data_IF_794486962991
#
_entry.id   IF_794486962991
#
_cell.length_a   1.000
_cell.length_b   1.000
_cell.length_c   1.000
_cell.angle_alpha   90.00
_cell.angle_beta   90.00
_cell.angle_gamma   90.00
#
_symmetry.space_group_name_H-M   'P 1'
#
loop_
_entity.id
_entity.type
_entity.pdbx_description
1 polymer ?
#
# COMPACT_ATOMS: atom_id res chain seq x y z
N UNK A 1 23.90 -3.76 20.82
CA UNK A 1 25.12 -3.70 20.37
C UNK A 1 24.66 -2.93 19.07
N UNK A 2 24.24 -3.75 17.71
CA UNK A 2 23.93 -2.25 16.94
C UNK A 2 23.35 -1.24 17.09
N UNK A 3 22.27 -0.94 17.84
CA UNK A 3 21.10 0.24 18.56
C UNK A 3 22.21 1.01 19.23
N UNK A 4 23.28 0.49 20.05
CA UNK A 4 23.71 1.23 20.81
C UNK A 4 25.14 1.81 20.56
N UNK A 5 25.66 0.81 19.72
CA UNK A 5 27.31 1.37 19.38
C UNK A 5 27.28 2.51 17.91
N UNK A 6 26.23 2.54 17.27
CA UNK A 6 26.05 3.37 16.22
C UNK A 6 25.20 4.41 16.22
N UNK A 7 25.54 5.91 15.72
CA UNK A 7 24.11 6.92 15.62
C UNK A 7 23.07 6.83 14.80
N UNK A 8 22.16 7.31 14.46
CA UNK A 8 20.94 7.29 13.74
C UNK A 8 21.31 7.21 12.09
N UNK A 9 22.34 8.60 12.21
CA UNK A 9 22.45 8.62 10.59
C UNK A 9 23.70 7.69 10.34
N UNK A 10 24.58 7.40 10.86
CA UNK A 10 25.91 6.02 10.76
C UNK A 10 24.55 4.94 10.14
N UNK A 11 23.60 4.36 10.84
CA UNK A 11 22.71 2.93 10.66
C UNK A 11 21.48 3.64 9.12
N UNK A 12 21.39 4.75 9.05
CA UNK A 12 20.18 5.40 7.77
C UNK A 12 21.77 5.33 6.24
N UNK A 13 22.51 5.78 6.58
CA UNK A 13 23.66 5.62 5.59
C UNK A 13 23.83 3.81 5.54
N UNK A 14 23.77 3.10 6.43
CA UNK A 14 24.11 1.86 5.84
C UNK A 14 22.71 0.73 5.18
N UNK A 15 21.74 1.65 5.75
CA UNK A 15 20.51 1.73 5.11
C UNK A 15 20.55 1.76 3.63
N UNK A 16 21.14 3.40 3.26
CA UNK A 16 20.91 3.59 2.39
C UNK A 16 21.62 2.64 0.95
N UNK A 17 23.00 2.40 1.70
CA UNK A 17 24.63 1.99 0.84
C UNK A 17 23.70 0.17 0.70
N UNK A 18 23.02 -0.27 1.77
CA UNK A 18 22.69 -2.04 1.53
C UNK A 18 21.19 -1.34 0.14
N UNK A 19 20.64 -0.62 0.15
CA UNK A 19 19.61 -0.28 -0.70
C UNK A 19 20.07 -0.39 -2.35
N UNK A 20 21.07 0.91 -2.17
CA UNK A 20 21.96 0.68 -3.45
C UNK A 20 22.22 0.15 -4.12
N UNK A 21 23.40 -1.24 -3.37
CA UNK A 21 23.50 -2.42 -4.01
C UNK A 21 22.71 -3.59 -4.01
N UNK A 22 21.87 -3.42 -3.14
CA UNK A 22 20.44 -4.28 -3.39
C UNK A 22 19.66 -4.09 -4.78
N UNK A 23 19.52 -2.74 -5.04
CA UNK A 23 18.69 -2.65 -6.50
C UNK A 23 20.02 -2.84 -7.70
N UNK A 24 21.29 -2.90 -7.82
CA UNK A 24 22.77 -3.02 -8.61
C UNK A 24 22.50 -4.38 -8.85
N UNK A 25 22.37 -5.16 -7.94
CA UNK A 25 22.60 -6.40 -8.05
C UNK A 25 20.95 -7.18 -8.70
N UNK A 26 20.22 -6.52 -8.45
CA UNK A 26 18.87 -7.51 -8.68
C UNK A 26 18.58 -6.78 -10.52
N UNK A 27 19.48 -5.52 -10.27
CA UNK A 27 19.60 -4.77 -12.17
C UNK A 27 20.28 -5.95 -12.76
N UNK A 28 21.62 -6.85 -12.46
CA UNK A 28 22.44 -7.10 -12.99
C UNK A 28 22.13 -8.74 -13.06
N UNK A 29 21.17 -9.24 -12.27
CA UNK A 29 20.10 -10.56 -12.26
C UNK A 29 19.19 -10.43 -13.25
N UNK A 30 18.79 -9.60 -13.45
CA UNK A 30 17.38 -9.15 -14.60
C UNK A 30 17.26 -10.03 -15.95
N UNK A 31 18.67 -10.57 -16.37
CA UNK A 31 18.99 -11.66 -17.26
C UNK A 31 18.43 -12.96 -17.22
N UNK A 32 18.67 -13.16 -15.93
CA UNK A 32 17.81 -14.33 -15.48
C UNK A 32 16.53 -14.90 -15.92
N UNK A 33 16.50 -15.96 -16.43
CA UNK A 33 14.98 -16.59 -16.39
C UNK A 33 14.12 -16.85 -14.68
N UNK A 34 12.68 -16.22 -14.91
CA UNK A 34 11.86 -16.42 -14.08
C UNK A 34 11.59 -17.43 -13.36
N UNK A 35 11.24 -17.43 -12.12
CA UNK A 35 10.97 -18.64 -11.37
C UNK A 35 12.30 -18.71 -10.23
N UNK A 36 12.53 -19.78 -10.46
CA UNK A 36 13.95 -20.26 -9.31
C UNK A 36 15.20 -19.45 -9.32
N UNK A 37 15.65 -19.43 -10.49
CA UNK A 37 16.93 -18.34 -10.83
C UNK A 37 16.97 -17.08 -10.60
N UNK A 38 15.82 -16.36 -10.49
CA UNK A 38 15.63 -14.84 -9.77
C UNK A 38 15.28 -15.39 -8.34
N UNK A 39 14.67 -15.84 -8.05
CA UNK A 39 14.20 -16.36 -6.41
C UNK A 39 15.75 -16.25 -5.58
N UNK A 40 16.11 -17.16 -6.23
CA UNK A 40 18.09 -17.59 -5.63
C UNK A 40 18.22 -15.84 -5.18
N UNK A 41 18.59 -15.68 -6.74
CA UNK A 41 19.11 -14.02 -6.76
C UNK A 41 18.53 -12.90 -5.56
N UNK A 42 17.00 -12.69 -5.46
CA UNK A 42 16.19 -12.30 -4.73
C UNK A 42 16.27 -12.36 -3.26
N UNK A 43 16.86 -14.10 -2.41
CA UNK A 43 16.86 -13.83 -1.49
C UNK A 43 17.43 -13.12 -0.39
N UNK A 44 18.78 -12.90 -0.71
CA UNK A 44 19.75 -11.67 0.18
C UNK A 44 19.07 -10.29 0.09
N UNK A 45 18.27 -10.16 -0.97
CA UNK A 45 17.92 -8.89 -1.01
C UNK A 45 17.00 -8.68 0.03
N UNK A 46 15.64 -10.17 -0.31
CA UNK A 46 14.47 -10.39 0.78
C UNK A 46 15.05 -9.97 2.60
N UNK A 47 16.10 -10.57 2.66
CA UNK A 47 16.64 -10.91 4.25
C UNK A 47 16.92 -9.52 4.08
N UNK A 48 17.64 -8.66 3.20
CA UNK A 48 17.99 -7.40 3.89
C UNK A 48 17.05 -6.44 4.08
N UNK A 49 15.97 -6.20 3.24
CA UNK A 49 14.76 -5.71 3.40
C UNK A 49 14.09 -6.26 4.62
N UNK A 50 14.26 -7.42 5.22
CA UNK A 50 13.25 -7.67 6.45
C UNK A 50 14.50 -7.58 7.35
N UNK A 51 15.72 -7.13 7.36
CA UNK A 51 16.62 -6.80 8.35
C UNK A 51 16.48 -5.20 8.85
N UNK A 52 15.87 -4.08 7.51
CA UNK A 52 16.41 -3.08 7.23
C UNK A 52 15.53 -2.06 8.52
N UNK A 53 14.39 -2.75 8.73
CA UNK A 53 13.90 -2.05 9.94
C UNK A 53 14.34 -1.86 11.61
N UNK A 54 14.89 -2.89 11.77
CA UNK A 54 15.59 -3.62 13.04
C UNK A 54 16.80 -2.45 13.20
N UNK A 55 17.09 -1.57 12.31
CA UNK A 55 18.19 -0.69 12.32
C UNK A 55 17.70 0.73 13.00
N UNK A 56 16.53 -0.09 13.59
CA UNK A 56 15.67 1.56 13.72
C UNK A 56 14.82 1.08 15.66
N UNK A 57 14.60 1.74 16.98
CA UNK A 57 14.72 1.89 17.83
C UNK A 57 13.00 1.70 17.67
N UNK A 58 12.15 0.41 18.26
CA UNK A 58 11.04 0.59 18.16
C UNK A 58 10.64 0.99 19.64
N UNK A 59 9.13 1.27 19.56
CA UNK A 59 8.81 1.79 20.54
C UNK A 59 8.67 0.78 21.80
N UNK A 60 9.00 1.31 23.09
CA UNK A 60 8.70 0.81 24.36
C UNK A 60 7.77 0.83 25.02
N UNK A 61 6.80 0.11 25.02
CA UNK A 61 4.94 0.11 25.58
C UNK A 61 5.28 0.41 26.94
N UNK A 62 6.24 0.00 27.57
CA UNK A 62 6.78 -0.23 29.32
C UNK A 62 7.30 0.97 29.63
N UNK A 63 7.98 1.66 28.95
CA UNK A 63 8.57 2.96 28.90
C UNK A 63 8.51 4.06 28.18
N UNK A 64 7.74 5.02 28.25
CA UNK A 64 7.52 6.05 26.69
C UNK A 64 8.59 7.14 27.03
N UNK A 65 9.33 6.91 27.96
CA UNK A 65 10.39 8.62 28.25
C UNK A 65 11.76 7.87 27.42
N UNK A 66 11.88 6.30 26.69
CA UNK A 66 12.79 5.82 26.33
C UNK A 66 12.84 6.71 24.33
N UNK A 67 13.93 7.10 24.13
CA UNK A 67 13.99 7.24 22.67
C UNK A 67 13.40 6.27 22.04
N UNK A 68 12.60 6.39 21.10
CA UNK A 68 12.39 5.56 20.10
C UNK A 68 12.23 6.43 18.82
N UNK A 69 12.34 5.25 17.72
CA UNK A 69 12.57 5.81 16.55
C UNK A 69 11.43 4.49 15.37
N UNK A 70 10.19 4.68 15.94
CA UNK A 70 9.51 3.79 15.36
C UNK A 70 8.56 4.73 14.09
N UNK A 71 8.49 5.81 14.17
CA UNK A 71 8.32 6.03 12.85
C UNK A 71 9.11 6.02 11.80
N UNK A 72 10.16 6.20 11.88
CA UNK A 72 11.11 5.21 10.93
C UNK A 72 11.33 3.66 10.69
N UNK A 73 10.56 3.46 11.85
CA UNK A 73 10.99 1.66 11.82
C UNK A 73 9.83 1.39 10.93
N UNK A 74 8.42 1.82 10.72
CA UNK A 74 7.37 1.76 10.00
C UNK A 74 7.77 2.33 8.56
N UNK A 75 8.01 3.51 8.50
CA UNK A 75 8.06 4.02 6.91
C UNK A 75 9.59 3.17 6.36
N UNK A 76 10.35 2.63 7.00
CA UNK A 76 11.39 1.52 6.60
C UNK A 76 10.53 -0.11 6.26
N UNK A 77 9.95 -0.14 6.87
CA UNK A 77 8.94 -1.52 7.17
C UNK A 77 8.64 -1.44 5.50
N UNK A 78 7.63 -0.80 5.65
CA UNK A 78 6.59 0.31 4.62
C UNK A 78 7.29 0.05 3.62
N UNK A 79 8.47 0.70 3.18
CA UNK A 79 8.88 0.92 2.18
C UNK A 79 9.88 -0.06 1.61
N UNK A 80 10.87 -1.31 2.61
CA UNK A 80 11.68 -1.81 2.10
C UNK A 80 10.82 -3.56 2.32
N UNK A 81 10.21 -3.84 3.29
CA UNK A 81 9.30 -5.11 3.65
C UNK A 81 8.46 -5.52 3.21
N UNK A 82 7.78 -4.25 2.33
CA UNK A 82 6.28 -4.33 2.10
C UNK A 82 6.79 -3.68 0.51
N UNK A 83 7.06 -2.72 0.32
CA UNK A 83 6.72 -2.08 -1.17
C UNK A 83 7.88 -2.88 -2.04
N UNK A 84 9.34 -2.92 -1.91
CA UNK A 84 10.59 -2.92 -2.26
C UNK A 84 10.25 -5.02 -2.51
N UNK A 85 10.04 -5.28 -1.50
CA UNK A 85 10.11 -7.06 -1.30
C UNK A 85 9.53 -7.62 -2.53
N UNK A 86 7.78 -6.83 -2.64
CA UNK A 86 6.76 -7.18 -2.99
C UNK A 86 6.96 -6.89 -4.53
N UNK A 87 7.73 -5.52 -4.87
CA UNK A 87 8.20 -6.05 -6.87
C UNK A 87 9.17 -6.87 -6.83
N UNK A 88 10.94 -7.28 -6.05
CA UNK A 88 11.11 -8.36 -6.55
C UNK A 88 10.18 -9.07 -6.38
N UNK A 89 10.02 -9.60 -5.41
CA UNK A 89 8.55 -10.91 -5.73
C UNK A 89 7.78 -11.04 -7.15
N UNK A 90 7.41 -10.14 -7.19
CA UNK A 90 6.96 -9.54 -8.58
C UNK A 90 7.25 -10.00 -9.76
N UNK A 91 8.91 -9.32 -9.54
CA UNK A 91 9.89 -9.69 -10.45
C UNK A 91 10.45 -11.13 -11.07
N UNK A 92 10.20 -12.14 -9.65
CA UNK A 92 10.96 -13.00 -9.94
C UNK A 92 9.59 -13.85 -10.38
N UNK A 93 8.37 -13.91 -10.28
CA UNK A 93 7.34 -14.39 -11.15
C UNK A 93 7.02 -13.88 -12.35
N UNK A 94 7.89 -12.71 -13.05
CA UNK A 94 7.99 -12.20 -14.52
C UNK A 94 6.58 -11.19 -14.02
N UNK A 95 6.41 -10.56 -13.19
CA UNK A 95 5.12 -9.79 -13.19
C UNK A 95 6.25 -8.45 -12.38
N UNK A 96 4.54 -7.43 -12.24
CA UNK A 96 5.20 -6.16 -11.85
C UNK A 96 6.09 -5.18 -12.30
N UNK A 97 6.43 -3.91 -12.18
CA UNK A 97 7.15 -2.83 -13.10
C UNK A 97 8.78 -3.30 -13.29
N UNK A 98 9.63 -4.63 -12.47
CA UNK A 98 10.52 -3.94 -12.90
C UNK A 98 10.87 -5.62 -13.50
N UNK A 99 9.83 -5.58 -14.40
CA UNK A 99 10.32 -7.36 -15.60
C UNK A 99 10.51 -5.68 -17.27
N UNK A 100 9.91 -4.74 -16.77
CA UNK A 100 10.68 -3.52 -18.08
C UNK A 100 12.11 -3.19 -18.15
N UNK A 101 12.63 -2.88 -19.25
CA UNK A 101 13.71 -2.82 -19.09
C UNK A 101 14.35 -1.26 -19.34
N UNK A 102 13.90 -0.87 -17.70
CA UNK A 102 14.41 0.41 -17.39
C UNK A 102 15.95 0.46 -17.14
N UNK A 103 15.85 1.63 -17.75
CA UNK A 103 17.53 2.46 -17.39
C UNK A 103 17.93 2.40 -15.83
N UNK A 104 19.57 1.86 -15.36
CA UNK A 104 20.29 1.61 -14.06
C UNK A 104 19.42 2.41 -12.99
N UNK A 105 19.73 3.93 -13.64
CA UNK A 105 18.92 5.02 -11.86
C UNK A 105 17.38 4.04 -11.97
N UNK A 106 16.92 4.90 -12.99
CA UNK A 106 15.01 4.08 -13.44
C UNK A 106 14.69 3.01 -12.29
N UNK A 107 15.46 1.99 -12.68
CA UNK A 107 15.40 0.71 -12.10
C UNK A 107 15.26 0.62 -10.81
N UNK A 108 16.28 1.38 -9.97
CA UNK A 108 16.86 1.34 -8.83
C UNK A 108 15.95 2.16 -8.37
N UNK A 109 15.28 3.73 -8.41
CA UNK A 109 14.45 4.75 -8.23
C UNK A 109 13.36 3.70 -7.70
N UNK A 110 12.84 3.01 -9.49
CA UNK A 110 11.73 2.22 -9.33
C UNK A 110 11.45 1.02 -7.94
N UNK A 111 12.99 0.74 -8.16
CA UNK A 111 12.81 -0.64 -7.11
C UNK A 111 12.74 0.06 -5.63
N UNK A 112 13.41 0.47 -5.43
CA UNK A 112 13.57 1.28 -3.85
C UNK A 112 12.52 2.38 -3.31
N UNK A 113 11.99 3.20 -4.11
CA UNK A 113 11.00 4.17 -3.72
C UNK A 113 9.45 3.25 -3.97
N UNK A 114 8.69 3.89 -3.02
CA UNK A 114 7.16 3.38 -2.58
C UNK A 114 6.33 4.15 -4.15
N UNK A 115 7.13 3.85 -5.41
CA UNK A 115 6.14 4.37 -6.04
C UNK A 115 5.51 3.56 -6.66
N UNK A 116 4.62 3.57 -7.60
CA UNK A 116 4.47 3.13 -9.27
C UNK A 116 4.52 3.51 -10.04
N UNK A 117 4.92 2.78 -11.23
CA UNK A 117 5.04 3.56 -13.16
C UNK A 117 4.09 3.36 -13.69
N UNK A 118 3.31 3.98 -13.97
CA UNK A 118 2.12 4.03 -15.03
C UNK A 118 2.32 2.60 -15.45
N UNK A 119 1.03 1.96 -15.53
CA UNK A 119 0.79 1.29 -17.26
C UNK A 119 0.73 1.25 -18.39
N UNK A 120 1.47 0.83 -18.91
CA UNK A 120 1.52 1.47 -20.12
C UNK A 120 0.65 -0.32 -21.02
N UNK A 121 0.20 -1.42 -20.41
CA UNK A 121 -0.35 -2.30 -21.34
C UNK A 121 -2.07 -2.07 -20.86
N UNK A 122 -2.24 -1.00 -20.87
CA UNK A 122 -3.82 -0.80 -20.69
C UNK A 122 -4.22 0.09 -22.37
N UNK A 123 -3.24 -0.14 -23.51
CA UNK A 123 -3.43 0.20 -24.65
C UNK A 123 -3.85 -1.00 -25.69
N UNK A 124 -4.27 -2.14 -25.00
CA UNK A 124 -5.00 -3.19 -25.73
C UNK A 124 -5.67 -4.01 -24.74
N UNK A 125 -6.42 -4.02 -23.90
CA UNK A 125 -7.66 -4.13 -23.26
C UNK A 125 -8.53 -3.29 -24.05
N UNK A 126 -9.73 -3.92 -24.44
CA UNK A 126 -10.89 -2.81 -25.12
C UNK A 126 -11.39 -2.77 -24.01
N UNK A 127 -12.10 -1.45 -23.29
CA UNK A 127 -12.83 -1.04 -21.76
C UNK A 127 -12.33 -1.10 -20.47
N UNK A 128 -12.47 0.50 -20.75
CA UNK A 128 -11.95 1.06 -19.25
C UNK A 128 -10.43 0.93 -18.53
N UNK A 129 -10.00 2.13 -19.13
CA UNK A 129 -8.56 2.05 -18.77
C UNK A 129 -8.55 2.27 -16.74
N UNK A 130 -8.31 1.64 -16.11
CA UNK A 130 -8.27 1.72 -14.55
C UNK A 130 -7.56 3.13 -14.31
N UNK A 131 -7.11 3.18 -13.16
CA UNK A 131 -6.23 4.83 -12.49
C UNK A 131 -5.21 4.62 -12.45
N UNK A 132 -5.00 3.25 -12.56
CA UNK A 132 -3.15 3.31 -12.33
C UNK A 132 -2.88 3.06 -13.71
N UNK A 133 -3.29 3.55 -14.57
CA UNK A 133 -3.17 4.21 -16.23
C UNK A 133 -2.92 5.85 -16.57
N UNK A 134 -3.65 6.41 -15.18
CA UNK A 134 -3.72 8.07 -15.39
C UNK A 134 -2.19 8.42 -14.45
N UNK A 135 -1.47 9.64 -15.16
CA UNK A 135 -0.48 10.11 -14.54
C UNK A 135 -0.83 11.27 -13.55
N UNK A 136 -0.13 10.99 -12.13
CA UNK A 136 -0.34 11.72 -11.09
C UNK A 136 -0.48 13.41 -11.27
N UNK A 137 -0.27 13.99 -12.25
CA UNK A 137 0.07 15.13 -13.09
C UNK A 137 1.49 15.43 -13.00
N UNK A 138 1.46 16.57 -13.60
CA UNK A 138 3.09 17.21 -13.72
C UNK A 138 3.42 17.79 -12.36
N UNK A 139 4.84 17.57 -11.98
CA UNK A 139 5.83 18.03 -10.93
C UNK A 139 5.12 18.68 -9.78
N UNK A 140 4.00 20.35 -10.72
CA UNK A 140 4.12 21.06 -9.87
C UNK A 140 2.11 20.86 -9.02
N UNK A 141 2.13 20.18 -9.75
CA UNK A 141 0.75 19.42 -9.04
C UNK A 141 1.06 18.53 -8.12
N UNK A 142 1.59 17.62 -7.77
CA UNK A 142 2.47 16.52 -7.41
C UNK A 142 2.89 17.68 -5.76
N UNK A 143 3.85 18.45 -5.96
CA UNK A 143 4.36 19.67 -5.47
C UNK A 143 3.29 20.55 -4.33
N UNK A 144 2.32 20.65 -5.34
CA UNK A 144 0.83 21.67 -4.17
C UNK A 144 -0.37 20.73 -3.74
N UNK A 145 -0.31 19.60 -4.21
CA UNK A 145 -1.00 18.07 -3.21
C UNK A 145 0.07 17.56 -1.87
N UNK A 146 1.20 17.53 -2.19
CA UNK A 146 2.38 17.42 -1.03
C UNK A 146 1.87 18.77 0.15
N UNK A 147 2.45 19.94 -0.72
CA UNK A 147 2.25 21.22 0.46
C UNK A 147 0.92 20.93 1.03
N UNK A 148 -0.41 21.01 0.28
CA UNK A 148 -1.49 20.80 0.69
C UNK A 148 -1.74 19.87 2.08
N UNK A 149 -1.34 18.33 1.86
CA UNK A 149 -0.83 17.42 3.04
C UNK A 149 -0.15 17.72 4.23
N UNK A 150 1.13 18.44 3.88
CA UNK A 150 1.49 19.09 4.84
C UNK A 150 1.19 19.94 5.86
N UNK A 151 0.25 20.51 5.45
CA UNK A 151 -0.79 22.09 5.93
C UNK A 151 -1.84 20.81 6.79
N UNK A 152 -2.85 20.16 6.19
CA UNK A 152 -3.55 19.43 6.80
C UNK A 152 -2.99 18.21 8.06
N UNK A 153 -1.36 17.71 7.66
CA UNK A 153 -0.81 17.50 8.97
C UNK A 153 -0.72 18.23 10.24
N UNK A 154 -0.51 18.93 10.04
CA UNK A 154 0.06 20.52 10.93
C UNK A 154 -1.35 20.65 11.52
N UNK A 155 -2.29 20.95 11.04
CA UNK A 155 -3.95 21.41 11.42
C UNK A 155 -4.71 20.33 11.91
N UNK A 156 -4.05 18.94 11.41
CA UNK A 156 -4.55 17.89 12.67
C UNK A 156 -3.54 17.76 13.77
N UNK A 157 -2.35 17.94 13.60
CA UNK A 157 -1.59 18.18 14.90
C UNK A 157 -2.21 18.85 15.65
N UNK A 158 -2.32 19.84 15.52
CA UNK A 158 -3.15 21.27 16.05
C UNK A 158 -4.09 20.67 16.84
N UNK A 159 -5.24 20.32 16.06
CA UNK A 159 -6.71 19.82 16.69
C UNK A 159 -6.36 18.87 17.38
N UNK A 160 -5.65 17.92 17.39
CA UNK A 160 -6.22 16.84 18.35
C UNK A 160 -5.17 17.09 19.73
N UNK A 161 -4.39 18.21 19.51
CA UNK A 161 -3.14 18.45 20.86
C UNK A 161 -4.20 20.09 21.96
N UNK A 162 -4.67 20.41 21.20
CA UNK A 162 -5.33 21.68 21.67
C UNK A 162 -6.66 21.51 21.97
N UNK A 163 -7.64 20.81 21.05
CA UNK A 163 -8.89 20.54 21.17
C UNK A 163 -9.51 19.27 21.50
N UNK A 164 -10.09 19.10 22.90
CA UNK A 164 -10.72 18.05 23.39
C UNK A 164 -11.59 17.26 22.43
N UNK A 165 -11.32 16.52 21.45
CA UNK A 165 -12.46 15.94 20.42
C UNK A 165 -12.93 14.68 21.32
N UNK A 166 -14.21 14.13 21.00
CA UNK A 166 -14.90 12.90 21.08
C UNK A 166 -14.11 11.84 20.79
N UNK A 167 -13.51 10.86 21.01
CA UNK A 167 -13.23 9.35 20.47
C UNK A 167 -13.10 9.24 19.17
N UNK A 168 -14.38 9.25 18.40
CA UNK A 168 -14.39 9.03 17.02
C UNK A 168 -13.58 9.65 16.18
N UNK A 169 -13.92 11.26 16.64
CA UNK A 169 -13.52 12.69 15.92
C UNK A 169 -12.27 12.68 15.73
N UNK A 170 -11.56 12.08 17.13
CA UNK A 170 -10.03 12.42 17.29
C UNK A 170 -9.27 11.52 16.47
N UNK A 171 -9.88 9.73 16.84
CA UNK A 171 -9.57 8.67 15.13
C UNK A 171 -9.89 9.07 13.87
N UNK A 172 -10.87 9.73 13.64
CA UNK A 172 -10.99 10.17 12.27
C UNK A 172 -10.01 11.16 11.90
N UNK A 173 -9.50 12.36 12.86
CA UNK A 173 -8.50 13.20 12.46
C UNK A 173 -6.70 11.98 12.66
N UNK A 174 -6.59 11.18 13.15
CA UNK A 174 -5.25 10.32 13.16
C UNK A 174 -5.66 9.35 11.75
N UNK A 175 -7.27 9.01 10.97
CA UNK A 175 -7.00 8.64 9.58
C UNK A 175 -6.45 10.02 8.83
N UNK A 176 -6.94 11.18 8.97
CA UNK A 176 -6.25 12.27 7.89
C UNK A 176 -4.49 12.71 7.85
N UNK A 177 -4.41 11.88 9.54
CA UNK A 177 -2.25 12.15 9.50
C UNK A 177 -1.61 10.93 9.28
N UNK A 178 -2.69 9.87 9.00
CA UNK A 178 -1.99 8.21 8.61
C UNK A 178 -1.96 8.73 7.07
N UNK A 179 -3.31 9.19 6.27
CA UNK A 179 -3.31 9.41 5.01
C UNK A 179 -1.86 10.87 4.32
N UNK A 180 -1.76 11.64 5.22
CA UNK A 180 -0.79 12.91 4.59
C UNK A 180 0.62 11.92 5.28
N UNK A 181 0.62 11.32 5.73
CA UNK A 181 2.36 10.67 6.55
C UNK A 181 2.59 9.88 5.15
N UNK A 182 1.64 9.06 4.54
CA UNK A 182 2.10 8.01 3.93
C UNK A 182 2.13 9.09 2.36
N UNK A 183 1.25 9.78 2.23
CA UNK A 183 1.36 10.67 0.97
C UNK A 183 2.51 11.47 0.87
N UNK A 184 3.22 11.85 1.90
CA UNK A 184 4.34 12.40 2.39
C UNK A 184 5.53 11.36 1.49
N UNK A 185 5.23 10.28 2.51
CA UNK A 185 6.48 9.30 1.65
C UNK A 185 6.67 9.17 0.58
N UNK A 186 5.67 9.15 -0.05
CA UNK A 186 5.17 8.55 -1.43
C UNK A 186 5.47 9.59 -2.96
N UNK A 187 4.36 10.59 -2.23
CA UNK A 187 4.79 11.91 -3.05
C UNK A 187 5.95 12.93 -3.26
N UNK A 188 6.43 12.39 -2.27
CA UNK A 188 7.98 13.39 -2.10
C UNK A 188 8.96 12.74 -2.85
N UNK A 189 9.43 11.50 -3.07
CA UNK A 189 10.45 10.96 -4.18
C UNK A 189 9.33 10.81 -5.58
N UNK A 190 8.47 11.04 -5.49
CA UNK A 190 7.69 10.46 -6.71
C UNK A 190 8.05 11.83 -7.73
N UNK A 191 8.04 13.24 -7.30
CA UNK A 191 7.90 14.25 -7.44
C UNK A 191 9.50 14.24 -8.55
N UNK A 192 10.43 14.45 -7.83
CA UNK A 192 12.06 14.48 -8.54
C UNK A 192 12.37 12.95 -9.05
N UNK A 193 11.58 11.85 -9.10
CA UNK A 193 11.83 10.69 -9.92
C UNK A 193 11.16 10.68 -11.05
N UNK A 194 9.99 11.62 -11.49
CA UNK A 194 9.39 12.35 -12.69
C UNK A 194 10.21 13.12 -12.98
N UNK A 195 10.60 14.14 -12.39
CA UNK A 195 11.29 15.23 -12.80
C UNK A 195 12.70 14.70 -13.62
N UNK A 196 13.37 14.20 -12.46
CA UNK A 196 14.99 13.76 -13.42
C UNK A 196 15.02 12.48 -13.82
N UNK A 197 14.43 11.83 -13.71
CA UNK A 197 14.17 10.31 -14.59
C UNK A 197 13.50 10.04 -15.47
N UNK A 198 12.24 10.87 -15.42
CA UNK A 198 11.61 10.53 -16.44
C UNK A 198 10.35 9.83 -16.29
N UNK A 199 10.27 9.31 -15.14
CA UNK A 199 9.58 7.70 -15.02
C UNK A 199 8.32 8.34 -14.58
N UNK A 200 7.25 8.25 -15.53
CA UNK A 200 5.94 8.58 -15.28
C UNK A 200 5.21 7.79 -13.74
N UNK A 201 4.84 8.51 -13.14
CA UNK A 201 4.29 7.76 -11.35
C UNK A 201 2.70 8.04 -11.50
N UNK A 202 2.25 6.82 -10.97
CA UNK A 202 0.67 6.73 -11.24
C UNK A 202 0.03 7.36 -9.49
N UNK A 203 -1.01 7.63 -9.40
CA UNK A 203 -1.52 8.35 -8.91
C UNK A 203 -1.35 7.25 -7.20
N UNK A 204 -0.93 7.84 -5.96
CA UNK A 204 -1.15 6.53 -4.78
C UNK A 204 -2.14 7.20 -4.24
N UNK A 205 -2.68 8.29 -3.96
CA UNK A 205 -4.16 8.68 -3.70
C UNK A 205 -5.31 9.27 -4.62
N UNK A 206 -6.38 8.94 -4.06
CA UNK A 206 -7.55 9.85 -5.31
C UNK A 206 -8.69 10.25 -4.12
N UNK A 207 -9.25 11.59 -3.63
CA UNK A 207 -10.41 12.01 -2.82
C UNK A 207 -10.78 10.51 -1.99
N UNK A 208 -9.70 10.08 -1.32
CA UNK A 208 -10.41 8.45 -1.16
C UNK A 208 -11.64 8.79 0.22
N UNK A 209 -11.84 10.08 0.78
CA UNK A 209 -12.98 10.62 1.38
C UNK A 209 -14.34 10.81 0.41
N UNK A 210 -14.09 10.96 -0.66
CA UNK A 210 -15.54 11.01 -1.64
C UNK A 210 -15.87 9.74 -2.22
N UNK A 211 -15.01 8.42 -1.34
CA UNK A 211 -15.19 6.99 -1.74
C UNK A 211 -17.06 6.90 -1.62
N UNK A 212 -17.89 6.61 -2.78
CA UNK A 212 -19.25 6.04 -2.16
C UNK A 212 -19.45 4.87 -1.86
N UNK A 213 -18.36 3.74 -1.75
CA UNK A 213 -18.37 2.48 -1.66
C UNK A 213 -17.24 1.96 -0.76
N UNK A 214 -16.94 0.71 -0.44
CA UNK A 214 -15.90 0.52 0.14
C UNK A 214 -15.14 -0.04 -0.70
N UNK A 215 -15.77 -0.89 -2.06
CA UNK A 215 -15.05 -0.91 -3.12
C UNK A 215 -14.35 0.42 -4.05
N UNK A 216 -14.81 1.15 -4.31
CA UNK A 216 -14.81 2.59 -4.83
C UNK A 216 -13.43 2.85 -3.47
N UNK A 217 -13.72 3.09 -2.54
CA UNK A 217 -12.31 3.19 -1.33
C UNK A 217 -11.13 1.91 -1.74
N UNK A 218 -11.31 1.12 -1.50
CA UNK A 218 -10.02 -0.06 -2.01
C UNK A 218 -9.24 -0.09 -3.27
N UNK A 219 -10.37 -0.15 -3.84
CA UNK A 219 -9.52 -0.36 -5.55
C UNK A 219 -9.32 0.65 -5.81
N UNK A 220 -10.24 2.12 -5.51
CA UNK A 220 -9.88 3.10 -6.80
C UNK A 220 -8.99 4.64 -6.23
N UNK A 221 -8.98 4.71 -4.89
CA UNK A 221 -8.77 5.61 -4.15
C UNK A 221 -7.47 5.94 -2.80
N UNK A 222 -7.55 4.59 -2.68
CA UNK A 222 -6.76 4.57 -0.95
C UNK A 222 -5.92 3.65 -1.15
N UNK A 223 -4.28 4.28 -0.94
CA UNK A 223 -3.31 3.49 -1.37
C UNK A 223 -3.05 2.39 -2.75
N UNK A 224 -2.96 3.08 -3.51
CA UNK A 224 -2.81 2.71 -5.04
C UNK A 224 -1.73 1.60 -5.14
N UNK A 225 -1.11 2.33 -4.51
CA UNK A 225 0.55 1.71 -4.83
C UNK A 225 0.57 0.33 -4.42
N UNK A 226 0.10 -0.08 -2.79
CA UNK A 226 -0.04 -1.30 -2.06
C UNK A 226 -0.73 -1.91 -2.76
N UNK A 227 -1.74 -1.46 -3.11
CA UNK A 227 -2.82 -2.38 -3.75
C UNK A 227 -2.08 -2.94 -5.09
N UNK A 228 -1.46 -2.24 -5.91
CA UNK A 228 -0.87 -2.77 -6.60
C UNK A 228 0.00 -3.79 -6.86
N UNK A 229 0.37 -3.40 -5.33
CA UNK A 229 2.03 -4.59 -5.14
C UNK A 229 0.87 -5.78 -4.79
N UNK A 230 -0.19 -5.69 -4.22
CA UNK A 230 -1.06 -6.99 -3.71
C UNK A 230 -1.79 -7.32 -4.79
N UNK A 231 -1.97 -6.71 -6.01
CA UNK A 231 -2.54 -7.21 -7.15
C UNK A 231 -1.60 -7.56 -8.17
N UNK A 232 -0.37 -7.89 -8.33
CA UNK A 232 0.68 -8.40 -8.95
C UNK A 232 1.12 -9.64 -8.39
N UNK A 233 1.74 -9.85 -7.04
CA UNK A 233 1.94 -10.90 -6.06
C UNK A 233 0.84 -12.24 -5.47
N UNK A 234 -0.81 -11.01 -5.35
CA UNK A 234 -1.26 -12.07 -5.06
C UNK A 234 -2.84 -12.54 -6.04
N UNK A 235 -3.11 -11.15 -6.15
CA UNK A 235 -4.76 -11.25 -7.28
C UNK A 235 -4.28 -11.85 -8.44
N UNK A 236 -3.43 -11.28 -9.30
CA UNK A 236 -3.40 -11.91 -10.48
C UNK A 236 -2.31 -13.21 -10.82
N UNK A 237 -1.99 -13.33 -9.86
CA UNK A 237 -1.73 -15.58 -9.58
C UNK A 237 -3.09 -16.12 -9.08
N UNK A 238 -3.56 -15.88 -8.52
CA UNK A 238 -4.90 -16.37 -7.83
C UNK A 238 -5.64 -16.74 -9.35
N UNK A 239 -5.69 -15.25 -9.54
CA UNK A 239 -7.15 -15.27 -10.72
C UNK A 239 -6.47 -15.93 -11.75
N UNK A 240 -5.28 -15.93 -12.59
CA UNK A 240 -4.62 -16.39 -13.71
C UNK A 240 -4.57 -18.26 -13.05
N UNK A 241 -4.45 -18.39 -12.43
CA UNK A 241 -3.67 -19.90 -11.76
C UNK A 241 -2.86 -20.59 -12.06
N UNK A 242 -2.11 -19.19 -12.34
CA UNK A 242 -0.23 -19.39 -12.38
C UNK A 242 0.47 -18.62 -11.54
N UNK A 243 1.91 -18.97 -10.71
CA UNK A 243 2.42 -18.06 -10.27
C UNK A 243 3.59 -17.32 -10.76
N UNK A 244 4.22 -18.28 -12.09
CA UNK A 244 4.75 -17.34 -13.13
C UNK A 244 4.08 -16.59 -14.16
N UNK A 245 3.97 -15.61 -14.58
CA UNK A 245 3.50 -14.86 -15.84
C UNK A 245 4.27 -15.29 -16.76
N UNK A 246 3.64 -15.92 -18.23
CA UNK A 246 4.37 -16.84 -19.62
C UNK A 246 3.33 -15.59 -19.83
N UNK A 247 4.02 -15.44 -21.21
CA UNK A 247 3.39 -14.84 -22.82
C UNK A 247 1.73 -15.28 -23.11
N UNK A 248 0.93 -14.57 -23.36
CA UNK A 248 -0.29 -14.27 -23.70
C UNK A 248 -0.85 -16.20 -24.40
N UNK A 249 -0.90 -17.09 -23.68
CA UNK A 249 -2.03 -18.06 -24.89
C UNK A 249 -2.89 -17.17 -26.14
N UNK A 250 -2.34 -17.82 -26.95
CA UNK A 250 -2.95 -17.66 -28.25
C UNK A 250 -4.60 -17.75 -27.71
N UNK A 251 -5.70 -16.94 -28.38
CA UNK A 251 -6.99 -17.94 -27.95
C UNK A 251 -7.40 -18.79 -29.22
N UNK A 252 -7.89 -19.74 -28.78
CA UNK A 252 -8.06 -20.40 -30.03
C UNK A 252 -9.08 -19.39 -30.64
N UNK A 253 -9.21 -19.19 -32.05
CA UNK A 253 -10.13 -18.57 -33.05
C UNK A 253 -11.60 -18.93 -32.78
N UNK A 254 -12.51 -17.75 -32.39
CA UNK A 254 -13.77 -17.74 -32.24
C UNK A 254 -14.23 -18.93 -33.08
N UNK A 255 -14.66 -20.37 -32.96
CA UNK A 255 -15.39 -21.66 -33.57
C UNK A 255 -16.90 -21.34 -33.97
N UNK A 256 -17.79 -21.37 -34.52
CA UNK A 256 -18.85 -21.29 -34.95
C UNK A 256 -20.09 -21.76 -33.72
N UNK A 257 -20.88 -21.37 -33.64
CA UNK A 257 -21.96 -21.39 -32.61
C UNK A 257 -22.02 -22.61 -31.80
N UNK A 258 -21.99 -21.68 -29.82
CA UNK A 258 -21.86 -22.72 -29.14
C UNK A 258 -23.26 -23.42 -29.08
N UNK A 259 -22.80 -24.80 -29.15
CA UNK A 259 -23.51 -26.21 -28.92
C UNK A 259 -23.87 -25.92 -26.88
N UNK A 260 -25.38 -26.66 -26.76
CA UNK A 260 -25.21 -26.51 -25.58
C UNK A 260 -23.93 -27.06 -24.40
N UNK A 261 -23.24 -27.89 -24.72
CA UNK A 261 -22.12 -28.70 -24.12
C UNK A 261 -21.24 -27.39 -23.88
N UNK A 262 -21.26 -26.42 -25.24
CA UNK A 262 -19.95 -25.38 -25.42
C UNK A 262 -20.48 -24.35 -24.17
N UNK A 263 -22.03 -24.12 -24.22
CA UNK A 263 -22.69 -22.76 -23.01
C UNK A 263 -22.25 -23.96 -21.74
N UNK A 264 -22.24 -24.97 -21.43
CA UNK A 264 -22.62 -25.93 -19.85
C UNK A 264 -20.73 -25.20 -19.31
N UNK A 265 -19.61 -25.75 -20.72
CA UNK A 265 -18.57 -25.39 -20.25
C UNK A 265 -18.07 -24.15 -20.22
N UNK A 266 -18.80 -22.87 -20.94
CA UNK A 266 -18.80 -21.60 -20.41
C UNK A 266 -19.13 -21.05 -19.48
N UNK A 267 -20.22 -21.81 -18.49
CA UNK A 267 -20.77 -21.32 -17.73
C UNK A 267 -19.77 -21.80 -16.25
N UNK A 268 -18.84 -23.17 -16.55
CA UNK A 268 -18.55 -23.99 -15.26
C UNK A 268 -17.13 -23.18 -15.45
N UNK A 269 -16.74 -22.79 -16.60
CA UNK A 269 -15.81 -21.93 -16.70
C UNK A 269 -15.72 -20.25 -16.05
N UNK A 270 -16.84 -19.39 -16.70
CA UNK A 270 -17.51 -18.17 -15.50
C UNK A 270 -17.70 -18.26 -14.01
N UNK A 271 -17.86 -20.03 -13.76
CA UNK A 271 -18.03 -19.81 -12.40
C UNK A 271 -16.75 -20.17 -11.59
N UNK A 272 -15.91 -20.78 -12.14
CA UNK A 272 -14.18 -21.15 -11.57
C UNK A 272 -13.58 -19.51 -12.00
N UNK A 273 -13.68 -18.73 -12.72
CA UNK A 273 -13.48 -17.39 -12.58
C UNK A 273 -14.17 -16.50 -11.74
N UNK A 274 -15.04 -16.55 -11.49
CA UNK A 274 -15.50 -15.65 -10.16
C UNK A 274 -15.23 -16.20 -9.15
N UNK A 275 -14.89 -17.34 -8.77
CA UNK A 275 -14.56 -18.21 -7.85
C UNK A 275 -13.07 -17.76 -7.04
N UNK A 276 -12.45 -17.63 -8.23
CA UNK A 276 -10.71 -17.50 -8.76
C UNK A 276 -10.86 -16.00 -7.76
N UNK A 277 -11.57 -15.08 -8.71
CA UNK A 277 -11.66 -13.58 -8.18
C UNK A 277 -11.96 -12.80 -6.70
N UNK A 278 -13.15 -14.13 -6.55
CA UNK A 278 -13.06 -13.88 -4.90
C UNK A 278 -12.12 -14.33 -3.99
N UNK A 279 -11.62 -15.45 -4.39
CA UNK A 279 -10.30 -16.22 -3.47
C UNK A 279 -9.27 -14.90 -3.59
N UNK A 280 -8.75 -14.41 -4.74
CA UNK A 280 -7.42 -13.53 -5.31
C UNK A 280 -8.05 -12.32 -4.22
N UNK A 281 -9.32 -11.84 -4.30
CA UNK A 281 -9.50 -10.14 -3.08
C UNK A 281 -9.27 -10.56 -2.12
N UNK A 282 -10.06 -12.26 -1.60
CA UNK A 282 -10.05 -12.50 0.18
C UNK A 282 -8.45 -12.60 0.42
N UNK A 283 -7.30 -13.39 -0.09
CA UNK A 283 -6.00 -13.40 -0.10
C UNK A 283 -5.06 -12.05 -0.07
N UNK A 284 -5.80 -11.01 -1.18
CA UNK A 284 -4.84 -9.46 -1.01
C UNK A 284 -5.35 -9.04 0.38
N UNK A 285 -6.87 -8.94 0.94
CA UNK A 285 -7.61 -8.51 1.74
C UNK A 285 -6.28 -9.57 3.29
N UNK A 286 -6.14 -10.81 3.54
CA UNK A 286 -5.46 -11.67 4.42
C UNK A 286 -3.95 -10.81 4.46
N UNK A 287 -3.49 -11.27 3.42
CA UNK A 287 -2.10 -10.36 3.16
C UNK A 287 -1.52 -8.98 3.68
N UNK A 288 -3.05 -8.49 3.76
CA UNK A 288 -2.64 -6.89 4.01
C UNK A 288 -2.83 -7.01 5.39
N UNK A 289 -3.74 -7.81 6.09
CA UNK A 289 -4.00 -7.71 7.53
C UNK A 289 -2.49 -7.97 8.07
N UNK A 290 -2.11 -9.37 7.43
CA UNK A 290 -0.47 -9.80 7.96
C UNK A 290 0.53 -8.95 8.09
N UNK A 291 0.70 -7.46 6.92
CA UNK A 291 1.39 -6.99 6.75
C UNK A 291 1.60 -5.76 8.09
N UNK A 292 -0.14 -5.37 8.16
CA UNK A 292 -0.38 -4.81 9.26
C UNK A 292 0.42 -5.22 10.61
N UNK A 293 -0.10 -6.67 10.80
CA UNK A 293 0.51 -6.99 11.72
C UNK A 293 2.07 -7.14 12.05
N UNK A 294 3.02 -7.30 10.91
CA UNK A 294 4.24 -7.12 10.58
C UNK A 294 4.66 -5.56 10.96
N UNK A 295 3.65 -4.78 10.32
CA UNK A 295 4.39 -3.16 10.96
C UNK A 295 4.40 -2.82 12.35
N UNK A 296 3.33 -3.35 12.94
CA UNK A 296 3.25 -2.97 14.47
C UNK A 296 4.27 -3.47 15.16
N UNK A 297 4.79 -4.79 14.43
CA UNK A 297 5.24 -5.61 15.56
C UNK A 297 6.96 -5.21 14.89
N UNK A 298 7.36 -4.55 13.75
CA UNK A 298 8.44 -3.84 13.97
C UNK A 298 8.18 -2.33 14.74
N UNK A 299 7.41 -1.93 14.79
CA UNK A 299 7.41 -0.36 15.61
C UNK A 299 6.90 -0.73 16.99
N UNK A 300 6.79 -1.77 17.54
CA UNK A 300 6.56 -1.93 18.91
C UNK A 300 7.15 -3.45 19.21
N UNK A 301 7.81 -4.43 19.04
CA UNK A 301 8.13 -5.41 19.49
C UNK A 301 6.80 -6.29 19.37
N UNK A 302 5.40 -6.08 19.15
CA UNK A 302 4.20 -7.01 19.66
C UNK A 302 3.31 -7.07 18.90
N UNK A 303 2.70 -8.10 18.24
CA UNK A 303 1.30 -8.27 17.29
C UNK A 303 0.08 -7.58 18.24
N UNK A 304 -0.66 -7.13 17.20
CA UNK A 304 -2.08 -6.46 17.47
C UNK A 304 -2.93 -7.52 18.41
N UNK A 305 -2.38 -9.20 18.23
CA UNK A 305 -2.92 -10.13 18.38
C UNK A 305 -4.33 -10.45 17.37
N UNK A 306 -4.17 -10.11 15.99
CA UNK A 306 -4.97 -10.16 15.36
C UNK A 306 -6.01 -8.95 14.85
N UNK A 307 -6.34 -8.02 15.86
CA UNK A 307 -6.80 -7.15 15.71
C UNK A 307 -7.01 -6.48 14.19
N UNK A 308 -5.54 -6.34 13.69
CA UNK A 308 -5.13 -5.79 12.11
C UNK A 308 -5.63 -6.37 11.32
N UNK A 309 -5.52 -7.34 11.59
CA UNK A 309 -5.84 -8.80 10.48
C UNK A 309 -7.31 -9.04 10.32
N UNK A 310 -8.43 -8.52 11.47
CA UNK A 310 -9.48 -8.85 11.39
C UNK A 310 -10.41 -7.77 10.94
N UNK A 311 -9.28 -6.18 10.62
CA UNK A 311 -10.05 -5.08 10.13
C UNK A 311 -9.97 -4.92 8.81
N UNK A 312 -8.62 -6.21 8.14
CA UNK A 312 -8.87 -6.60 6.64
C UNK A 312 -9.64 -7.04 6.32
N UNK A 313 -9.54 -8.62 7.08
CA UNK A 313 -10.30 -9.68 6.62
C UNK A 313 -12.09 -9.59 6.66
N UNK A 314 -12.80 -8.54 7.48
CA UNK A 314 -13.70 -7.68 7.79
C UNK A 314 -14.08 -7.18 6.03
N UNK A 315 -13.16 -6.65 5.28
CA UNK A 315 -13.71 -6.26 4.21
C UNK A 315 -14.67 -6.95 3.30
N UNK A 316 -13.75 -8.59 3.37
CA UNK A 316 -14.58 -9.20 2.38
C UNK A 316 -15.90 -9.66 2.38
N UNK A 317 -16.47 -9.60 3.42
CA UNK A 317 -18.18 -9.95 3.85
C UNK A 317 -18.79 -8.78 3.49
N UNK A 318 -18.05 -7.43 3.86
CA UNK A 318 -18.49 -6.28 3.99
C UNK A 318 -18.69 -6.07 2.48
N UNK A 319 -17.89 -6.53 1.70
CA UNK A 319 -17.23 -6.11 0.16
C UNK A 319 -18.91 -6.95 -1.02
N UNK A 320 -19.24 -8.23 -0.08
CA UNK A 320 -20.33 -9.11 -0.61
C UNK A 320 -21.25 -8.66 -0.24
N UNK A 321 -21.79 -7.63 0.58
CA UNK A 321 -22.78 -7.49 1.20
C UNK A 321 -22.86 -6.17 0.44
N UNK A 322 -21.90 -5.37 0.18
CA UNK A 322 -22.25 -4.08 -0.55
C UNK A 322 -22.78 -4.63 -2.44
N UNK A 323 -22.12 -5.60 -2.82
CA UNK A 323 -22.39 -6.63 -3.98
C UNK A 323 -23.59 -6.77 -4.46
N UNK A 324 -24.47 -7.26 -3.22
CA UNK A 324 -25.70 -7.97 -3.26
C UNK A 324 -26.70 -6.61 -3.08
N UNK A 325 -26.46 -5.45 -1.91
CA UNK A 325 -27.83 -4.72 -1.46
C UNK A 325 -27.67 -3.32 -3.10
N UNK A 326 -26.41 -2.76 -3.27
CA UNK A 326 -26.33 -2.21 -4.51
C UNK A 326 -27.35 -2.39 -5.65
N UNK A 327 -27.58 -3.58 -6.11
CA UNK A 327 -28.25 -3.86 -7.79
C UNK A 327 -29.77 -3.63 -6.73
N UNK A 328 -30.04 -3.91 -5.09
CA UNK A 328 -31.35 -4.58 -5.18
C UNK A 328 -32.10 -2.52 -4.45
N UNK A 329 -31.16 -1.77 -4.00
CA UNK A 329 -31.18 -0.45 -3.69
C UNK A 329 -31.73 0.15 -4.79
N UNK A 330 -30.82 0.17 -6.13
CA UNK A 330 -31.36 0.24 -7.23
C UNK A 330 -32.25 -0.20 -8.20
N UNK A 331 -32.71 -1.04 -7.93
CA UNK A 331 -34.38 -1.78 -8.68
C UNK A 331 -35.61 -1.10 -7.46
N UNK A 332 -35.12 -0.61 -6.64
CA UNK A 332 -35.96 0.21 -5.87
C UNK A 332 -36.24 1.29 -5.43
N UNK A 333 -35.67 1.83 -6.05
CA UNK A 333 -34.96 3.56 -6.23
C UNK A 333 -34.58 4.26 -5.21
N UNK A 334 -34.35 3.54 -4.12
CA UNK A 334 -33.87 3.80 -2.73
C UNK A 334 -32.47 4.41 -2.63
N UNK A 335 -31.69 3.97 -3.81
CA UNK A 335 -30.51 4.70 -3.75
C UNK A 335 -30.00 6.43 -3.24
N UNK A 336 -29.22 6.16 -2.21
CA UNK A 336 -29.12 7.39 -1.52
C UNK A 336 -28.65 8.29 -2.75
N UNK A 337 -28.45 9.49 -2.64
CA UNK A 337 -27.30 10.54 -3.32
C UNK A 337 -25.73 10.51 -2.89
N UNK A 338 -25.09 11.14 -3.87
CA UNK A 338 -23.48 10.77 -3.46
C UNK A 338 -23.31 11.18 -2.36
N UNK A 339 -23.59 12.36 -1.82
CA UNK A 339 -23.14 12.47 -0.47
C UNK A 339 -23.11 11.82 0.92
N UNK A 340 -24.55 11.29 0.73
CA UNK A 340 -24.99 10.38 2.27
C UNK A 340 -24.00 8.71 1.92
N UNK A 341 -24.18 8.41 0.93
CA UNK A 341 -23.49 6.80 0.46
C UNK A 341 -22.28 7.16 0.64
N UNK A 342 -21.48 8.35 0.59
CA UNK A 342 -19.85 8.10 0.99
C UNK A 342 -19.45 8.43 2.76
N UNK A 343 -20.78 9.58 2.91
CA UNK A 343 -20.65 9.38 4.95
C UNK A 343 -20.91 7.99 5.23
N UNK A 344 -21.81 7.47 4.53
CA UNK A 344 -21.89 5.87 4.74
C UNK A 344 -20.65 5.13 5.32
N UNK A 345 -20.39 4.75 3.92
CA UNK A 345 -18.87 4.15 3.54
C UNK A 345 -17.64 4.80 4.58
N UNK A 346 -17.79 6.09 4.78
CA UNK A 346 -16.68 6.02 5.58
C UNK A 346 -16.83 5.77 7.08
N UNK A 347 -18.49 6.01 7.42
CA UNK A 347 -18.72 5.95 9.12
C UNK A 347 -18.18 4.26 9.24
N UNK A 348 -18.72 3.74 8.19
CA UNK A 348 -18.45 1.80 8.20
C UNK A 348 -16.76 1.14 8.40
N UNK A 349 -15.91 2.21 7.99
CA UNK A 349 -14.65 2.22 7.74
C UNK A 349 -14.52 2.54 9.33
N UNK A 350 -14.25 3.90 9.72
CA UNK A 350 -14.38 4.32 11.21
C UNK A 350 -14.65 3.85 11.77
N UNK A 351 -16.09 2.81 12.49
CA UNK A 351 -16.57 2.17 13.41
C UNK A 351 -15.24 0.81 13.48
N UNK A 352 -15.42 0.24 12.29
CA UNK A 352 -14.52 -0.64 11.78
C UNK A 352 -13.30 -0.33 12.50
N UNK A 353 -12.56 0.31 11.84
CA UNK A 353 -11.25 1.19 12.52
C UNK A 353 -11.17 1.32 13.87
N UNK A 354 -12.21 1.85 14.27
CA UNK A 354 -12.30 2.48 16.06
C UNK A 354 -11.89 0.83 17.13
N UNK A 355 -13.04 -0.08 16.63
CA UNK A 355 -12.72 -1.34 17.22
C UNK A 355 -11.88 -2.18 17.15
N UNK A 356 -10.80 -2.49 15.95
CA UNK A 356 -9.92 -3.13 15.72
C UNK A 356 -8.69 -2.18 15.67
N UNK A 357 -8.58 -1.21 14.34
CA UNK A 357 -7.32 -0.75 14.17
C UNK A 357 -6.63 0.59 14.65
N UNK A 358 -7.69 1.40 15.69
CA UNK A 358 -7.60 2.10 16.57
C UNK A 358 -6.95 1.53 18.10
N UNK A 359 -7.56 0.33 18.62
CA UNK A 359 -7.50 -0.31 19.70
C UNK A 359 -6.33 -1.08 19.35
N UNK A 360 -6.01 -1.30 18.44
CA UNK A 360 -4.62 -2.10 18.13
C UNK A 360 -3.66 -1.19 18.34
N UNK A 361 -3.42 -0.01 17.71
CA UNK A 361 -2.86 1.34 18.13
C UNK A 361 -2.62 1.96 19.35
N UNK A 362 -3.54 2.25 19.98
CA UNK A 362 -3.70 2.63 21.48
C UNK A 362 -3.37 1.42 22.56
N UNK A 363 -3.27 -0.07 22.26
CA UNK A 363 -3.18 -0.65 23.35
C UNK A 363 -1.66 -0.08 23.54
N UNK A 364 -0.68 -0.04 22.68
CA UNK A 364 0.82 0.46 22.61
C UNK A 364 1.18 1.79 22.58
N UNK A 365 0.13 2.30 22.79
CA UNK A 365 0.65 4.10 22.79
C UNK A 365 1.51 4.56 21.62
N UNK A 366 0.99 4.03 20.55
CA UNK A 366 2.08 4.53 19.10
C UNK A 366 1.28 5.91 18.58
N UNK A 367 -0.56 5.87 18.93
CA UNK A 367 -1.20 7.15 18.31
C UNK A 367 -0.21 8.40 19.14
N UNK A 368 -0.27 8.01 20.49
CA UNK A 368 0.62 9.21 21.55
C UNK A 368 2.00 9.70 21.13
N UNK A 369 2.58 8.28 21.25
CA UNK A 369 3.90 8.57 20.61
C UNK A 369 4.48 9.01 19.45
N UNK A 370 3.72 9.02 18.43
CA UNK A 370 3.73 9.51 17.09
C UNK A 370 3.07 10.94 16.84
N UNK A 371 2.00 11.66 17.63
CA UNK A 371 2.19 13.12 18.72
C UNK A 371 2.88 13.41 18.54
N UNK A 372 3.57 12.83 19.78
CA UNK A 372 4.95 13.49 20.49
C UNK A 372 6.28 13.83 19.79
N UNK A 373 6.41 12.57 18.95
CA UNK A 373 7.87 12.74 17.95
C UNK A 373 7.52 13.65 16.45
N UNK A 374 5.57 14.17 16.39
CA UNK A 374 5.70 15.40 15.19
C UNK A 374 5.76 16.73 15.85
N UNK A 375 5.32 16.64 17.82
CA UNK A 375 6.09 17.68 18.05
C UNK A 375 6.89 18.14 17.98
N UNK A 376 8.00 17.06 18.69
CA UNK A 376 9.47 17.52 18.67
C UNK A 376 10.14 17.90 17.19
N UNK A 377 9.82 17.04 16.23
CA UNK A 377 10.33 17.90 15.08
C UNK A 377 9.81 18.96 14.34
N UNK A 378 8.90 19.58 15.06
CA UNK A 378 8.07 20.83 14.74
C UNK A 378 8.55 22.19 15.27
N UNK A 379 9.04 21.22 16.51
CA UNK A 379 10.15 22.33 17.26
C UNK A 379 11.50 22.53 17.00
N UNK A 380 11.93 21.46 16.33
CA UNK A 380 13.27 21.54 15.93
C UNK A 380 13.33 22.59 14.55
N UNK A 381 12.61 22.05 13.37
CA UNK A 381 12.45 22.88 12.07
C UNK A 381 11.85 24.01 12.41
N UNK A 382 10.91 24.50 13.64
CA UNK A 382 10.31 25.79 13.64
C UNK A 382 11.41 26.91 14.20
N UNK A 383 12.63 26.04 15.16
CA UNK A 383 13.88 26.85 15.08
C UNK A 383 13.24 27.46 17.14
N UNK A 384 11.96 27.02 17.47
CA UNK A 384 11.81 27.12 18.60
C UNK A 384 12.37 26.10 20.01
N UNK A 385 13.89 25.86 20.01
CA UNK A 385 14.53 25.32 21.13
C UNK A 385 15.11 26.42 21.60
N UNK A 386 15.31 26.60 22.74
CA UNK A 386 16.11 27.02 23.88
C UNK A 386 16.68 26.23 24.10
#
# INVERSE_FOLDING_TARGET
>A
MLLEEHSYAARFAVLAAGALLSAAWVHAARRLPPGWPRLAAALPVLAFNCAAPLMFRPLDASDMSKPNEMISAGMVEFAFVWLCSYKVLAWVCNRGPLVRPWRPLQFGAIMLAPISPVEEHAAHASHRSGRQAEHAGGAAVMAGAFAAKVVLLGAGLALVTYVPLPKLAREFVYTLGIYSILSFAMDGPAAPISALLGVKVAPHFDAPFLATSLSDFWSHRWDLVAGNQLRNCVYAPIVEGRLVHGPPERRPAAGPKATAVGQQQRATAAQHSRRRRLLGMAACFLVSGIMHEVQIWYMTGRTSRGLLTAFFAAQVPLLLAERWLGPQLRRLGWLPPRPLRSVATLSVLLLLSHYTWWAAYEKYGVTQAAIHSLQQLSKTVLGSGQ
#
